data_IF_559422663644
#
_entry.id   IF_559422663644
#
_cell.length_a   1.000
_cell.length_b   1.000
_cell.length_c   1.000
_cell.angle_alpha   90.00
_cell.angle_beta   90.00
_cell.angle_gamma   90.00
#
_symmetry.space_group_name_H-M   'P 1'
#
loop_
_entity.id
_entity.type
_entity.pdbx_description
1 polymer ?
#
# COMPACT_ATOMS: atom_id res chain seq x y z
N UNK A 1 -15.00 -21.33 34.30
CA UNK A 1 -14.32 -19.84 34.14
C UNK A 1 -14.19 -20.10 32.23
N UNK A 2 -15.20 -21.78 31.85
CA UNK A 2 -14.90 -21.58 30.28
C UNK A 2 -16.36 -21.25 28.99
N UNK A 3 -17.00 -20.41 29.57
CA UNK A 3 -18.42 -20.38 29.02
C UNK A 3 -18.30 -18.68 28.31
N UNK A 4 -17.56 -17.63 28.50
CA UNK A 4 -17.59 -16.63 28.07
C UNK A 4 -16.62 -16.18 26.68
N UNK A 5 -16.10 -17.42 26.13
CA UNK A 5 -15.26 -16.69 24.96
C UNK A 5 -16.27 -17.13 23.85
N UNK A 6 -16.85 -18.13 23.65
CA UNK A 6 -17.56 -18.50 22.95
C UNK A 6 -18.51 -17.78 22.36
N UNK A 7 -19.09 -16.66 23.00
CA UNK A 7 -19.78 -15.52 22.48
C UNK A 7 -20.15 -14.62 21.81
N UNK A 8 -18.41 -14.17 21.76
CA UNK A 8 -17.86 -13.43 21.36
C UNK A 8 -17.40 -13.33 19.58
N UNK A 9 -16.78 -14.98 19.68
CA UNK A 9 -16.83 -15.31 18.41
C UNK A 9 -17.61 -15.62 17.56
N UNK A 10 -18.63 -16.26 18.26
CA UNK A 10 -20.09 -16.83 17.41
C UNK A 10 -20.43 -15.25 16.69
N UNK A 11 -20.02 -14.03 17.56
CA UNK A 11 -21.17 -12.41 17.24
C UNK A 11 -19.88 -12.07 16.24
N UNK A 12 -18.45 -12.25 16.03
CA UNK A 12 -17.70 -12.44 15.05
C UNK A 12 -17.91 -13.15 13.74
N UNK A 13 -18.37 -13.97 13.73
CA UNK A 13 -18.64 -15.20 12.37
C UNK A 13 -19.99 -14.85 11.82
N UNK A 14 -21.27 -14.39 12.87
CA UNK A 14 -22.35 -14.12 12.11
C UNK A 14 -22.06 -12.59 11.25
N UNK A 15 -21.43 -11.81 11.84
CA UNK A 15 -20.95 -10.51 11.77
C UNK A 15 -20.43 -11.05 10.05
N UNK A 16 -19.44 -11.76 9.56
CA UNK A 16 -18.45 -11.87 8.67
C UNK A 16 -19.87 -12.85 7.41
N UNK A 17 -20.30 -13.28 7.59
CA UNK A 17 -21.74 -13.91 7.28
C UNK A 17 -22.02 -13.22 6.46
N UNK A 18 -22.46 -12.16 6.97
CA UNK A 18 -23.52 -10.98 6.73
C UNK A 18 -22.83 -9.70 5.55
N UNK A 19 -21.42 -9.80 5.82
CA UNK A 19 -20.68 -9.17 5.15
C UNK A 19 -20.19 -9.71 3.59
N UNK A 20 -20.44 -10.82 3.61
CA UNK A 20 -19.96 -11.93 2.26
C UNK A 20 -21.95 -11.73 1.72
N UNK A 21 -22.65 -11.83 2.07
CA UNK A 21 -23.75 -11.73 1.90
C UNK A 21 -24.49 -11.00 0.68
N UNK A 22 -23.86 -9.54 0.98
CA UNK A 22 -24.21 -8.93 0.49
C UNK A 22 -24.59 -8.01 -1.59
N UNK A 23 -23.51 -9.25 -2.33
CA UNK A 23 -23.16 -8.96 -3.31
C UNK A 23 -23.51 -9.93 -3.98
N UNK A 24 -24.73 -10.16 -4.96
CA UNK A 24 -25.32 -11.37 -6.57
C UNK A 24 -25.69 -13.13 -5.79
N UNK A 25 -26.93 -12.88 -5.39
CA UNK A 25 -27.79 -14.35 -5.40
C UNK A 25 -29.28 -13.94 -5.62
N UNK A 26 -29.13 -13.63 -6.67
CA UNK A 26 -31.02 -13.59 -6.75
C UNK A 26 -31.18 -14.78 -7.96
N UNK A 27 -31.76 -15.93 -7.79
CA UNK A 27 -32.23 -16.81 -8.88
C UNK A 27 -31.93 -18.26 -9.32
N UNK A 28 -32.14 -18.82 -8.62
CA UNK A 28 -31.41 -20.33 -8.65
C UNK A 28 -33.04 -20.95 -7.55
N UNK A 29 -34.05 -21.62 -8.23
CA UNK A 29 -35.06 -22.29 -7.94
C UNK A 29 -34.14 -23.76 -6.89
N UNK A 30 -34.95 -23.44 -5.58
CA UNK A 30 -34.90 -24.79 -4.51
C UNK A 30 -35.39 -25.70 -5.11
N UNK A 31 -35.25 -26.67 -5.72
CA UNK A 31 -35.52 -28.22 -5.68
C UNK A 31 -34.14 -29.08 -5.97
N UNK A 32 -33.79 -30.23 -4.51
CA UNK A 32 -33.16 -31.94 -5.51
C UNK A 32 -31.87 -31.61 -5.04
N UNK A 33 -31.51 -32.19 -4.34
CA UNK A 33 -30.09 -33.20 -4.42
C UNK A 33 -29.79 -33.99 -2.90
N UNK A 34 -30.13 -34.92 -2.97
CA UNK A 34 -29.88 -36.03 -1.66
C UNK A 34 -28.42 -36.23 -1.63
N UNK A 35 -28.04 -36.28 -0.24
CA UNK A 35 -26.87 -36.80 0.13
C UNK A 35 -25.59 -37.63 -0.68
N UNK A 36 -24.80 -37.20 -0.73
CA UNK A 36 -23.53 -37.78 -1.15
C UNK A 36 -22.42 -37.11 -0.95
N UNK A 37 -21.65 -37.32 0.54
CA UNK A 37 -20.86 -36.30 1.46
C UNK A 37 -19.32 -37.26 0.42
N UNK A 38 -18.98 -36.58 -0.45
CA UNK A 38 -17.62 -36.74 -0.96
C UNK A 38 -17.23 -35.47 -0.62
N UNK A 39 -16.12 -35.85 0.68
CA UNK A 39 -15.09 -34.79 1.24
C UNK A 39 -14.43 -34.20 0.03
N UNK A 40 -14.81 -33.10 -0.43
CA UNK A 40 -13.73 -32.31 -1.51
C UNK A 40 -12.59 -32.13 -1.14
N UNK A 41 -11.20 -32.60 -1.84
CA UNK A 41 -10.00 -32.43 -1.36
C UNK A 41 -9.49 -31.26 -0.62
N UNK A 42 -10.41 -29.90 -0.95
CA UNK A 42 -10.12 -28.70 -0.14
C UNK A 42 -10.51 -29.02 1.18
N UNK A 43 -11.45 -29.36 1.23
CA UNK A 43 -12.24 -29.21 2.85
C UNK A 43 -10.91 -29.97 3.70
N UNK A 44 -9.89 -30.63 3.32
CA UNK A 44 -8.69 -31.32 3.96
C UNK A 44 -7.63 -30.43 4.39
N UNK A 45 -7.18 -29.39 3.27
CA UNK A 45 -6.26 -28.26 2.96
C UNK A 45 -6.86 -27.29 3.45
N UNK A 46 -8.39 -27.09 3.94
CA UNK A 46 -8.52 -25.87 5.14
C UNK A 46 -8.70 -26.66 6.62
N UNK A 47 -8.78 -27.72 6.94
CA UNK A 47 -8.58 -28.38 8.12
C UNK A 47 -7.36 -28.35 8.79
N UNK A 48 -6.38 -28.58 7.98
CA UNK A 48 -4.77 -28.74 8.00
C UNK A 48 -4.27 -27.25 8.60
N UNK A 49 -4.88 -26.16 7.93
CA UNK A 49 -4.54 -24.44 8.67
C UNK A 49 -5.08 -24.17 9.41
N UNK A 50 -6.36 -24.72 10.28
CA UNK A 50 -7.05 -24.81 11.53
C UNK A 50 -6.24 -25.10 13.03
N UNK A 51 -5.41 -26.70 12.11
CA UNK A 51 -4.92 -27.00 13.23
C UNK A 51 -3.60 -26.76 13.83
N UNK A 52 -3.05 -25.43 13.39
CA UNK A 52 -2.03 -24.73 13.60
C UNK A 52 -2.30 -23.69 14.78
N UNK A 53 -1.37 -23.62 15.77
CA UNK A 53 -1.20 -22.83 16.99
C UNK A 53 -1.74 -21.24 16.73
N UNK A 54 -1.14 -20.72 15.98
CA UNK A 54 -1.08 -19.60 15.30
C UNK A 54 -2.14 -19.34 14.53
N UNK A 55 -3.04 -20.42 13.79
CA UNK A 55 -4.41 -19.65 13.08
C UNK A 55 -4.97 -19.26 13.77
N UNK A 56 -5.59 -18.34 15.39
CA UNK A 56 -5.95 -17.59 15.47
C UNK A 56 -5.85 -16.71 15.93
N UNK A 57 -4.51 -16.01 15.54
CA UNK A 57 -3.72 -15.16 15.97
C UNK A 57 -4.00 -14.49 14.19
N UNK A 58 -3.29 -15.09 13.56
CA UNK A 58 -3.43 -15.32 12.29
C UNK A 58 -4.57 -14.35 11.84
N UNK A 59 -6.11 -14.78 11.77
CA UNK A 59 -7.28 -14.47 11.81
C UNK A 59 -7.31 -13.12 12.54
N UNK A 60 -7.07 -13.07 13.17
CA UNK A 60 -6.88 -12.04 14.23
C UNK A 60 -6.61 -10.46 13.69
N UNK A 61 -5.61 -10.73 12.96
CA UNK A 61 -4.17 -9.90 12.60
C UNK A 61 -4.89 -9.59 11.13
N UNK A 62 -5.43 -10.76 10.57
CA UNK A 62 -6.01 -10.84 9.16
C UNK A 62 -7.08 -9.72 9.66
N UNK A 63 -8.01 -9.75 9.73
CA UNK A 63 -8.93 -9.15 10.32
C UNK A 63 -8.95 -7.34 10.79
N UNK A 64 -8.24 -7.28 11.84
CA UNK A 64 -7.60 -5.85 11.67
C UNK A 64 -6.68 -5.35 10.29
N UNK A 65 -5.80 -6.05 10.09
CA UNK A 65 -5.38 -5.41 8.81
C UNK A 65 -6.83 -4.80 7.82
N UNK A 66 -7.34 -5.78 7.61
CA UNK A 66 -8.79 -5.55 6.36
C UNK A 66 -9.34 -4.33 7.09
N UNK A 67 -9.21 -3.91 8.49
CA UNK A 67 -9.56 -2.39 9.06
C UNK A 67 -9.35 -1.47 8.57
N UNK A 68 -7.88 -1.78 8.50
CA UNK A 68 -6.63 -0.66 8.10
C UNK A 68 -6.51 -0.44 7.10
N UNK A 69 -6.92 -1.50 5.56
CA UNK A 69 -7.04 -1.12 4.37
C UNK A 69 -7.74 -1.02 3.56
N UNK A 70 -9.36 -1.06 4.32
CA UNK A 70 -10.37 -0.82 3.40
C UNK A 70 -10.79 0.41 3.92
N UNK A 71 -10.56 1.56 2.45
CA UNK A 71 -11.13 2.64 2.83
C UNK A 71 -12.53 3.48 1.75
N UNK A 72 -12.80 4.29 2.68
CA UNK A 72 -13.67 5.07 1.38
C UNK A 72 -12.79 6.32 0.77
N UNK A 73 -13.75 6.25 -0.63
CA UNK A 73 -12.66 7.53 -1.40
C UNK A 73 -12.66 8.69 -0.58
N UNK A 74 -13.33 9.13 0.31
CA UNK A 74 -12.47 10.48 1.19
C UNK A 74 -11.55 10.48 2.36
N UNK A 75 -11.67 8.93 3.40
CA UNK A 75 -10.91 8.38 3.84
C UNK A 75 -9.38 8.54 3.04
N UNK A 76 -9.66 8.26 1.82
CA UNK A 76 -8.11 7.48 1.12
C UNK A 76 -7.62 9.55 0.63
N UNK A 77 -8.22 10.48 0.66
CA UNK A 77 -7.93 11.84 0.29
C UNK A 77 -7.91 12.27 1.63
N UNK A 78 -8.05 11.96 2.45
CA UNK A 78 -7.54 12.69 3.95
C UNK A 78 -6.03 12.04 4.34
N UNK A 79 -5.94 10.57 3.73
CA UNK A 79 -4.39 10.04 4.18
C UNK A 79 -3.86 10.21 2.74
N UNK A 80 -3.96 10.74 2.10
CA UNK A 80 -2.80 11.49 1.02
C UNK A 80 -2.87 12.58 1.25
N UNK A 81 -3.61 13.56 2.01
CA UNK A 81 -3.58 14.83 2.41
C UNK A 81 -2.48 14.40 3.69
N UNK A 82 -2.51 14.05 4.77
CA UNK A 82 -1.67 14.12 6.02
C UNK A 82 -0.55 13.56 4.40
N UNK A 83 -0.37 12.33 4.03
CA UNK A 83 0.99 12.06 3.41
C UNK A 83 1.69 13.19 2.49
N UNK A 84 0.73 14.43 2.04
CA UNK A 84 1.10 15.83 1.25
C UNK A 84 1.46 16.40 2.28
N UNK A 85 1.38 16.40 3.39
CA UNK A 85 1.49 17.88 4.40
C UNK A 85 3.23 16.87 5.20
N UNK A 86 3.16 15.73 5.30
CA UNK A 86 4.47 14.92 5.77
C UNK A 86 5.61 15.06 4.65
N UNK A 87 5.13 15.24 3.57
CA UNK A 87 6.14 15.71 2.41
C UNK A 87 6.77 16.62 2.23
N UNK A 88 5.65 17.48 2.39
CA UNK A 88 6.08 19.09 2.29
C UNK A 88 6.96 19.37 3.68
N UNK A 89 6.51 19.25 4.73
CA UNK A 89 7.02 19.27 5.88
C UNK A 89 9.28 19.00 5.63
N UNK A 90 9.05 17.50 5.41
CA UNK A 90 10.20 16.62 4.83
C UNK A 90 10.95 17.80 4.06
N UNK A 91 10.37 18.31 2.79
CA UNK A 91 11.11 19.10 1.99
C UNK A 91 11.39 20.44 1.94
N UNK A 92 10.32 20.76 2.90
CA UNK A 92 11.08 22.02 3.49
C UNK A 92 11.90 22.58 4.33
N UNK A 93 12.08 21.25 5.51
CA UNK A 93 13.00 20.90 6.60
C UNK A 93 14.57 20.71 5.60
N UNK A 94 14.58 20.27 4.66
CA UNK A 94 15.75 19.57 3.45
C UNK A 94 16.46 20.33 3.16
N UNK A 95 15.57 21.41 2.33
CA UNK A 95 15.27 21.99 0.57
C UNK A 95 15.75 24.17 1.45
N UNK A 96 15.22 24.15 2.78
CA UNK A 96 15.30 25.35 2.84
C UNK A 96 16.22 25.76 4.56
N UNK A 97 16.88 24.50 3.99
CA UNK A 97 18.22 24.35 5.25
C UNK A 97 18.02 24.37 6.67
N UNK A 98 16.87 24.71 7.38
CA UNK A 98 16.07 24.31 8.50
C UNK A 98 16.55 23.36 9.50
N UNK A 99 17.28 22.12 8.55
CA UNK A 99 18.17 20.98 9.32
C UNK A 99 16.81 20.23 10.47
N UNK A 100 15.47 20.64 11.09
CA UNK A 100 14.73 20.25 12.13
C UNK A 100 14.67 18.68 11.40
N UNK A 101 15.24 17.86 12.79
CA UNK A 101 14.96 16.24 12.77
C UNK A 101 13.77 16.07 13.17
N UNK A 102 12.53 17.01 13.65
CA UNK A 102 11.23 16.59 13.97
C UNK A 102 10.13 16.16 12.40
N UNK A 103 11.01 17.29 11.69
CA UNK A 103 10.00 17.44 10.50
C UNK A 103 10.65 16.29 9.57
N UNK A 104 12.13 15.89 9.23
CA UNK A 104 12.40 14.83 9.04
C UNK A 104 11.85 13.74 9.53
N UNK A 105 12.13 13.28 10.99
CA UNK A 105 11.25 12.17 11.25
C UNK A 105 9.85 12.26 11.13
N UNK A 106 8.71 13.30 11.00
CA UNK A 106 7.67 12.94 10.35
C UNK A 106 7.88 12.87 8.59
N UNK A 107 8.56 13.52 7.92
CA UNK A 107 8.96 12.59 6.64
C UNK A 107 9.10 11.46 6.03
N UNK A 108 9.20 10.46 7.08
CA UNK A 108 9.65 9.47 6.87
C UNK A 108 8.32 8.59 6.68
N UNK A 109 7.45 9.26 7.26
CA UNK A 109 5.96 8.72 7.13
C UNK A 109 5.13 8.31 5.72
N UNK A 110 5.38 9.86 5.29
CA UNK A 110 4.61 10.02 3.66
C UNK A 110 4.87 8.89 2.61
N UNK A 111 6.20 8.84 2.49
CA UNK A 111 6.26 7.95 1.21
C UNK A 111 5.69 6.30 1.40
N UNK A 112 5.59 5.19 2.81
CA UNK A 112 4.54 4.54 2.84
C UNK A 112 3.19 4.59 2.83
N UNK A 113 2.83 5.65 2.93
CA UNK A 113 1.18 6.50 2.96
C UNK A 113 0.87 6.67 2.06
N UNK A 114 2.00 7.04 0.53
CA UNK A 114 1.87 7.23 -0.74
C UNK A 114 1.76 5.75 -1.22
N UNK A 115 2.57 4.71 -0.90
CA UNK A 115 2.75 3.35 -1.29
C UNK A 115 1.46 2.60 -0.81
N UNK A 116 0.64 2.64 -0.17
CA UNK A 116 -0.38 1.96 0.53
C UNK A 116 -1.23 2.47 -0.09
N UNK A 117 -1.54 4.00 -0.49
CA UNK A 117 -2.63 4.52 -1.53
C UNK A 117 -2.34 4.19 -2.96
N UNK A 118 -1.42 4.11 -3.33
CA UNK A 118 -1.32 3.69 -4.83
C UNK A 118 -1.63 2.22 -4.86
N UNK A 119 -1.13 1.46 -4.21
CA UNK A 119 -1.10 0.44 -4.09
C UNK A 119 -2.41 -0.52 -3.85
N UNK A 120 -3.61 -0.01 -2.98
CA UNK A 120 -5.17 0.24 -3.23
C UNK A 120 -5.81 0.90 -4.20
N UNK A 121 -5.24 1.95 -4.52
CA UNK A 121 -5.55 2.62 -6.23
C UNK A 121 -5.49 1.30 -7.52
N UNK A 122 -4.37 0.27 -6.94
CA UNK A 122 -4.15 -0.57 -9.01
C UNK A 122 -4.93 -1.85 -8.24
N UNK A 123 -5.41 -2.20 -6.42
CA UNK A 123 -6.15 -3.04 -6.74
C UNK A 123 -7.82 -2.99 -6.69
N UNK A 124 -8.44 -1.53 -6.82
CA UNK A 124 -9.48 -1.44 -6.93
C UNK A 124 -9.58 -2.12 -8.25
N UNK A 125 -8.66 -2.29 -9.34
CA UNK A 125 -9.18 -3.23 -10.90
C UNK A 125 -8.95 -4.46 -10.51
N UNK A 126 -8.91 -5.26 -11.62
CA UNK A 126 -8.60 -6.67 -11.58
C UNK A 126 -7.45 -6.92 -12.05
N UNK A 127 -7.17 -6.28 -13.18
CA UNK A 127 -5.52 -6.01 -13.35
C UNK A 127 -5.46 -4.55 -13.74
N UNK A 128 -3.68 -4.69 -13.80
CA UNK A 128 -3.43 -3.32 -13.49
C UNK A 128 -3.26 -2.86 -15.32
N UNK A 129 -3.97 -1.51 -15.35
CA UNK A 129 -4.12 -0.89 -16.38
C UNK A 129 -2.65 -0.07 -16.73
N UNK A 130 -2.70 -0.13 -18.27
CA UNK A 130 -1.48 0.20 -18.56
C UNK A 130 -1.65 1.89 -18.84
N UNK A 131 -3.15 2.32 -18.82
CA UNK A 131 -3.35 3.78 -19.19
C UNK A 131 -2.58 4.47 -17.78
N UNK A 132 -3.23 4.28 -16.85
CA UNK A 132 -2.94 4.70 -15.29
C UNK A 132 -1.04 4.64 -15.22
N UNK A 133 -0.58 3.69 -15.59
CA UNK A 133 1.03 3.39 -15.33
C UNK A 133 1.49 4.39 -17.04
N UNK A 134 1.19 4.92 -17.93
CA UNK A 134 1.62 5.44 -19.06
C UNK A 134 1.23 6.95 -18.19
N UNK A 135 0.33 7.33 -17.59
CA UNK A 135 0.11 8.56 -16.86
C UNK A 135 1.31 9.09 -15.44
N UNK A 136 1.58 7.75 -15.03
CA UNK A 136 2.42 7.76 -14.12
C UNK A 136 3.78 8.25 -15.20
N UNK A 137 4.02 7.16 -15.58
CA UNK A 137 5.76 7.22 -16.34
C UNK A 137 5.38 9.03 -16.93
N UNK A 138 4.58 9.92 -17.36
CA UNK A 138 4.55 10.96 -18.15
C UNK A 138 4.36 12.21 -17.31
N UNK A 139 3.82 11.47 -15.92
CA UNK A 139 3.76 12.71 -14.40
C UNK A 139 5.34 12.59 -14.05
N UNK A 140 6.00 11.23 -14.41
CA UNK A 140 7.38 11.20 -13.75
C UNK A 140 8.32 11.98 -14.63
N UNK A 141 8.18 12.01 -15.73
CA UNK A 141 9.18 12.92 -16.33
C UNK A 141 8.79 14.48 -16.42
N UNK A 142 7.33 14.90 -16.10
CA UNK A 142 6.85 16.88 -15.87
C UNK A 142 7.64 16.62 -14.50
N UNK A 143 7.54 16.03 -13.37
CA UNK A 143 8.17 16.16 -12.50
C UNK A 143 9.64 15.76 -11.86
N UNK A 144 10.33 15.56 -13.23
CA UNK A 144 11.43 15.61 -13.00
C UNK A 144 12.72 16.91 -13.09
N UNK A 145 11.41 18.03 -13.79
CA UNK A 145 11.55 19.21 -14.11
C UNK A 145 11.31 19.72 -12.98
N UNK A 146 10.53 19.57 -11.75
CA UNK A 146 10.61 20.68 -10.79
C UNK A 146 11.83 19.59 -9.82
N UNK A 147 12.13 18.80 -9.59
CA UNK A 147 13.23 17.73 -9.10
C UNK A 147 14.44 18.70 -9.65
N UNK A 148 14.97 18.91 -10.48
CA UNK A 148 16.18 19.83 -10.90
C UNK A 148 15.85 21.11 -10.80
N UNK A 149 14.69 21.79 -10.56
CA UNK A 149 14.51 23.22 -9.90
C UNK A 149 14.66 23.06 -8.98
N UNK A 150 14.47 21.97 -7.80
CA UNK A 150 14.50 21.75 -6.20
C UNK A 150 16.27 21.67 -5.89
N UNK A 151 17.18 21.85 -7.13
CA UNK A 151 18.68 21.69 -7.01
C UNK A 151 19.00 20.03 -6.50
N UNK A 152 18.30 18.89 -6.98
CA UNK A 152 18.45 18.21 -6.87
C UNK A 152 18.86 17.39 -8.05
N UNK A 153 20.11 16.35 -7.94
CA UNK A 153 20.90 15.60 -8.67
C UNK A 153 19.78 14.94 -9.87
N UNK A 154 19.97 15.81 -11.22
CA UNK A 154 19.36 15.23 -12.64
C UNK A 154 19.68 13.99 -12.68
N UNK A 155 20.69 13.59 -12.67
CA UNK A 155 20.64 11.85 -12.93
C UNK A 155 20.43 10.83 -11.99
N UNK A 156 19.60 11.23 -10.52
CA UNK A 156 18.81 10.85 -9.87
C UNK A 156 17.24 10.92 -10.87
N UNK A 157 16.58 9.55 -10.45
CA UNK A 157 15.16 9.73 -11.04
C UNK A 157 14.35 9.84 -9.70
N UNK A 158 13.39 10.84 -9.63
CA UNK A 158 12.25 11.36 -8.35
C UNK A 158 11.53 9.71 -7.94
N UNK A 159 10.64 9.93 -7.11
CA UNK A 159 9.82 8.96 -6.38
C UNK A 159 8.79 8.16 -7.37
N UNK A 160 8.23 9.05 -8.46
CA UNK A 160 7.19 8.66 -9.34
C UNK A 160 8.10 7.91 -10.09
N UNK A 161 8.94 7.97 -10.31
CA UNK A 161 9.71 6.76 -11.40
C UNK A 161 9.88 5.00 -10.23
N UNK A 162 10.12 5.46 -9.22
CA UNK A 162 9.89 4.20 -8.46
C UNK A 162 8.45 3.37 -8.56
N UNK A 163 7.36 4.37 -8.23
CA UNK A 163 5.67 3.95 -8.68
C UNK A 163 5.61 3.41 -9.94
N UNK A 164 6.31 4.09 -10.92
CA UNK A 164 5.86 3.69 -11.98
C UNK A 164 6.98 2.03 -12.59
N UNK A 165 7.99 2.29 -12.19
CA UNK A 165 8.78 0.99 -12.40
C UNK A 165 7.86 -0.15 -11.78
N UNK A 166 7.74 0.15 -10.26
CA UNK A 166 6.94 -0.85 -9.35
C UNK A 166 5.68 -1.91 -10.18
N UNK A 167 4.82 -0.77 -10.70
CA UNK A 167 3.70 -0.97 -11.28
C UNK A 167 3.88 -1.67 -12.90
N UNK A 168 4.84 -1.26 -13.43
CA UNK A 168 5.16 -1.76 -14.48
C UNK A 168 5.87 -3.21 -14.34
N UNK A 169 6.45 -3.43 -13.18
CA UNK A 169 6.96 -5.13 -13.01
C UNK A 169 6.08 -5.69 -12.38
N UNK A 170 5.32 -5.25 -11.93
CA UNK A 170 3.93 -5.81 -11.41
C UNK A 170 3.07 -6.05 -12.76
N UNK A 171 2.37 -4.94 -13.55
CA UNK A 171 1.56 -5.24 -14.54
C UNK A 171 1.90 -6.24 -16.03
N UNK A 172 4.01 -5.97 -16.00
CA UNK A 172 4.23 -7.33 -16.70
C UNK A 172 3.92 -8.96 -16.16
N UNK A 173 4.51 -8.92 -15.24
CA UNK A 173 4.05 -10.66 -14.29
C UNK A 173 2.49 -10.62 -14.05
N UNK A 174 1.22 -9.41 -14.08
CA UNK A 174 0.11 -10.07 -14.50
C UNK A 174 -0.48 -10.41 -15.85
N UNK A 175 0.06 -9.87 -17.04
CA UNK A 175 -0.40 -10.06 -18.22
C UNK A 175 -0.13 -10.97 -18.74
N UNK A 176 1.21 -11.60 -18.53
CA UNK A 176 2.14 -12.19 -19.32
C UNK A 176 2.03 -13.59 -18.46
N UNK A 177 1.33 -13.92 -17.22
CA UNK A 177 1.95 -14.78 -16.03
C UNK A 177 3.66 -14.34 -15.38
N UNK A 178 3.51 -15.26 -14.66
CA UNK A 178 4.88 -15.60 -14.00
C UNK A 178 6.63 -16.07 -14.05
N UNK A 179 6.11 -16.44 -15.58
CA UNK A 179 7.11 -16.45 -16.69
C UNK A 179 8.04 -15.18 -17.03
N UNK A 180 7.20 -14.63 -17.12
CA UNK A 180 8.02 -12.62 -17.31
C UNK A 180 8.78 -12.27 -15.91
N UNK A 181 8.54 -13.02 -14.84
CA UNK A 181 9.69 -12.45 -14.02
C UNK A 181 10.91 -11.68 -14.20
N UNK A 182 11.75 -12.62 -15.30
CA UNK A 182 13.28 -12.53 -15.50
C UNK A 182 13.10 -10.84 -15.79
N UNK A 183 12.01 -10.90 -17.05
CA UNK A 183 11.98 -9.25 -17.61
C UNK A 183 11.43 -8.29 -16.73
N UNK A 184 10.64 -8.69 -16.03
CA UNK A 184 10.31 -7.37 -14.64
C UNK A 184 11.35 -7.44 -13.79
N UNK A 185 12.27 -8.41 -13.75
CA UNK A 185 13.41 -7.99 -12.99
C UNK A 185 14.37 -7.01 -13.30
N UNK A 186 14.75 -7.63 -14.82
CA UNK A 186 15.81 -6.39 -15.58
C UNK A 186 15.24 -5.15 -15.93
N UNK A 187 13.64 -4.94 -15.52
CA UNK A 187 13.38 -3.51 -15.82
C UNK A 187 13.87 -3.11 -14.19
N UNK A 188 13.42 -3.82 -13.16
CA UNK A 188 13.97 -3.07 -11.66
C UNK A 188 15.26 -2.71 -11.62
N UNK A 189 16.24 -3.58 -12.23
CA UNK A 189 17.34 -3.50 -11.90
C UNK A 189 18.08 -2.68 -12.86
N UNK A 190 17.53 -2.10 -14.23
CA UNK A 190 17.99 -1.43 -15.12
C UNK A 190 17.89 -0.13 -14.39
N UNK A 191 16.00 0.24 -13.44
CA UNK A 191 16.15 1.32 -13.14
C UNK A 191 17.18 1.66 -12.17
N UNK A 192 17.48 0.71 -11.22
CA UNK A 192 18.27 1.09 -10.14
C UNK A 192 19.16 1.66 -9.96
N UNK A 193 20.21 1.68 -10.71
CA UNK A 193 21.01 3.03 -10.72
C UNK A 193 20.81 4.44 -10.59
N UNK A 194 19.59 4.72 -10.51
CA UNK A 194 18.81 6.36 -11.19
C UNK A 194 17.88 6.09 -9.94
N UNK A 195 17.70 5.33 -8.85
CA UNK A 195 16.46 4.98 -7.58
C UNK A 195 17.97 5.14 -6.29
N UNK A 196 18.54 6.23 -6.15
CA UNK A 196 19.24 7.03 -4.62
C UNK A 196 19.09 7.47 -4.28
N UNK A 197 17.83 8.67 -5.19
CA UNK A 197 17.35 9.38 -5.14
C UNK A 197 15.43 9.46 -4.08
N UNK A 198 15.32 7.95 -4.45
CA UNK A 198 13.92 7.63 -4.40
C UNK A 198 13.71 5.91 -3.98
N UNK A 199 14.58 6.01 -2.77
CA UNK A 199 14.46 4.77 -1.77
C UNK A 199 15.01 4.05 -2.37
N UNK A 200 15.99 3.79 -3.16
CA UNK A 200 16.44 2.19 -3.69
C UNK A 200 15.63 0.78 -4.27
N UNK A 201 16.27 -0.04 -3.92
CA UNK A 201 15.63 -1.25 -3.91
C UNK A 201 14.48 -1.56 -2.38
N UNK A 202 15.40 -1.17 -1.49
CA UNK A 202 14.27 -1.03 -0.23
C UNK A 202 13.03 -0.20 -0.76
N UNK A 203 12.70 0.57 -1.58
CA UNK A 203 11.23 1.16 -1.98
C UNK A 203 10.53 0.44 -2.50
N UNK A 204 11.02 -0.53 -3.60
CA UNK A 204 10.43 -1.11 -4.98
C UNK A 204 10.05 -2.21 -4.20
N UNK A 205 10.45 -2.66 -3.35
CA UNK A 205 10.48 -3.91 -2.08
C UNK A 205 8.71 -3.76 -1.11
N UNK A 206 8.77 -2.49 -0.58
CA UNK A 206 7.90 -2.14 -0.04
C UNK A 206 6.54 -1.82 -1.01
N UNK A 207 6.81 -1.23 -2.31
CA UNK A 207 5.68 -0.93 -3.28
C UNK A 207 5.24 -2.50 -3.48
N UNK A 208 6.02 -3.23 -3.84
CA UNK A 208 5.61 -4.46 -4.30
C UNK A 208 4.97 -5.37 -3.27
N UNK A 209 5.31 -5.27 -2.06
CA UNK A 209 4.73 -5.69 -1.26
C UNK A 209 3.27 -5.27 -0.62
N UNK A 210 3.39 -3.40 -0.59
CA UNK A 210 1.97 -3.11 -0.37
C UNK A 210 1.09 -3.49 -1.38
N UNK A 211 1.52 -3.41 -2.85
CA UNK A 211 0.29 -4.44 -3.30
C UNK A 211 0.06 -5.86 -3.34
N UNK A 212 1.19 -6.75 -2.96
CA UNK A 212 0.52 -8.02 -2.70
C UNK A 212 -0.15 -8.36 -1.50
N UNK A 213 0.19 -7.44 -1.05
CA UNK A 213 -1.25 -7.45 0.74
C UNK A 213 -2.54 -7.23 0.02
N UNK A 214 -2.38 -5.95 -0.75
CA UNK A 214 -4.07 -5.32 -1.23
C UNK A 214 -5.02 -6.15 -2.04
N UNK A 215 -3.80 -7.19 -2.85
CA UNK A 215 -4.07 -8.19 -3.67
C UNK A 215 -4.57 -9.47 -3.91
N UNK A 216 -4.32 -9.84 -2.55
CA UNK A 216 -4.27 -11.17 -2.07
C UNK A 216 -5.06 -11.55 -1.42
N UNK A 217 -6.49 -12.15 -1.50
CA UNK A 217 -7.29 -13.07 -0.99
C UNK A 217 -7.25 -13.92 0.05
N UNK A 218 -6.09 -14.63 0.34
CA UNK A 218 -5.18 -15.67 1.10
C UNK A 218 -5.03 -15.08 2.40
N UNK A 219 -5.87 -15.22 3.94
CA UNK A 219 -5.61 -14.69 5.05
C UNK A 219 -3.88 -14.97 4.97
N UNK A 220 -3.52 -15.96 5.50
CA UNK A 220 -2.00 -16.37 5.59
C UNK A 220 -1.23 -15.80 4.69
N UNK A 221 -1.49 -15.94 3.65
CA UNK A 221 -0.48 -15.41 2.81
C UNK A 221 -0.59 -13.90 3.20
N UNK A 222 -1.76 -13.09 3.38
CA UNK A 222 -2.16 -11.50 3.14
C UNK A 222 -1.56 -11.15 4.22
N UNK A 223 -1.61 -11.77 6.12
CA UNK A 223 -0.64 -11.25 7.02
C UNK A 223 0.93 -11.74 6.65
N UNK A 224 1.00 -12.72 5.95
CA UNK A 224 2.76 -12.40 5.90
C UNK A 224 3.19 -11.73 5.04
N UNK A 225 3.02 -11.23 4.25
CA UNK A 225 2.81 -9.93 3.11
C UNK A 225 2.80 -8.62 3.56
N UNK A 226 1.69 -8.53 5.32
CA UNK A 226 2.03 -7.00 5.90
C UNK A 226 2.87 -7.27 6.81
N UNK A 227 3.65 -8.20 7.83
CA UNK A 227 4.53 -8.49 8.18
C UNK A 227 5.94 -7.90 7.46
N UNK A 228 6.03 -8.43 6.44
CA UNK A 228 6.89 -8.44 5.74
C UNK A 228 7.39 -6.82 5.39
N UNK A 229 5.80 -6.08 4.55
CA UNK A 229 5.77 -4.98 4.60
C UNK A 229 6.00 -4.28 5.68
N UNK A 230 5.76 -4.46 6.85
CA UNK A 230 5.93 -3.46 8.10
C UNK A 230 8.01 -3.60 8.24
N UNK A 231 8.66 -5.03 8.14
CA UNK A 231 9.91 -5.03 7.81
C UNK A 231 11.15 -4.15 7.03
N UNK A 232 9.93 -3.95 5.39
CA UNK A 232 10.50 -3.43 4.49
C UNK A 232 10.63 -1.79 4.87
N UNK A 233 9.12 -1.26 5.51
CA UNK A 233 9.17 0.10 6.25
C UNK A 233 10.20 0.22 7.08
N UNK A 234 10.36 -0.40 7.88
CA UNK A 234 11.75 0.06 9.07
C UNK A 234 12.95 -0.32 8.15
N UNK A 235 13.30 -1.08 7.32
CA UNK A 235 14.22 -1.23 6.72
C UNK A 235 14.45 0.01 5.39
N UNK A 236 13.83 0.60 5.05
CA UNK A 236 13.73 2.24 4.58
C UNK A 236 14.61 2.98 4.81
N UNK A 237 14.60 2.84 5.99
CA UNK A 237 15.24 4.41 7.04
C UNK A 237 16.61 3.94 8.02
N UNK A 238 16.54 2.29 8.15
CA UNK A 238 17.76 1.42 8.95
C UNK A 238 18.83 2.06 8.79
N UNK A 239 19.10 2.39 7.47
CA UNK A 239 20.70 2.68 7.74
C UNK A 239 20.91 4.46 7.79
N UNK A 240 19.69 5.27 8.18
CA UNK A 240 19.72 6.69 8.38
C UNK A 240 19.87 6.36 9.88
N UNK A 241 18.84 6.30 10.68
CA UNK A 241 18.70 6.13 12.19
C UNK A 241 17.60 5.28 12.67
N UNK A 242 17.71 4.32 13.91
CA UNK A 242 16.76 3.48 14.05
C UNK A 242 15.47 4.68 14.19
N UNK A 243 15.70 5.36 14.93
CA UNK A 243 14.48 6.61 15.43
C UNK A 243 13.66 6.93 14.12
N UNK A 244 14.42 7.07 12.41
CA UNK A 244 13.66 6.87 11.47
C UNK A 244 13.07 5.89 11.23
N UNK A 245 13.31 4.78 11.08
CA UNK A 245 13.27 3.35 10.65
C UNK A 245 11.72 3.65 11.65
N UNK A 246 11.87 3.61 13.05
CA UNK A 246 10.50 3.72 13.79
C UNK A 246 9.26 4.84 13.43
N UNK A 247 9.72 5.72 13.13
CA UNK A 247 9.13 7.22 12.77
C UNK A 247 8.35 6.77 11.41
N UNK A 248 9.08 6.09 10.72
CA UNK A 248 8.37 5.60 9.22
C UNK A 248 7.52 4.57 9.41
N UNK A 249 7.60 3.44 10.74
CA UNK A 249 6.56 2.73 10.54
C UNK A 249 5.32 2.95 11.81
N UNK A 250 5.78 3.53 12.36
CA UNK A 250 4.87 4.29 13.65
C UNK A 250 3.94 5.75 13.16
N UNK A 251 4.15 6.37 12.14
CA UNK A 251 3.27 7.64 11.44
C UNK A 251 2.01 6.95 10.76
N UNK A 252 3.07 6.17 9.53
CA UNK A 252 1.85 6.01 9.01
C UNK A 252 0.80 4.83 9.45
N UNK A 253 1.22 3.84 10.49
CA UNK A 253 0.02 3.12 11.32
C UNK A 253 -0.80 3.92 12.58
N UNK A 254 -0.14 5.01 12.72
CA UNK A 254 -1.14 5.91 13.56
C UNK A 254 -2.00 6.49 12.96
N UNK A 255 -1.64 7.34 11.60
CA UNK A 255 -2.71 7.87 10.69
C UNK A 255 -3.61 6.60 10.23
N UNK A 256 -2.86 5.40 9.78
CA UNK A 256 -4.68 4.90 9.23
C UNK A 256 -4.84 4.29 10.03
N UNK A 257 -4.73 4.10 11.49
CA UNK A 257 -5.36 3.41 12.34
C UNK A 257 -6.57 4.73 13.22
N UNK A 258 -5.91 6.19 12.98
CA UNK A 258 -7.33 6.91 13.19
C UNK A 258 -8.15 7.50 12.16
N UNK A 259 -7.60 7.22 10.91
CA UNK A 259 -8.37 7.77 10.03
C UNK A 259 -9.32 6.70 9.18
N UNK A 260 -9.08 5.56 9.11
CA UNK A 260 -9.66 4.62 9.24
C UNK A 260 -10.85 4.59 10.20
N UNK A 261 -10.83 4.33 11.17
CA UNK A 261 -11.85 4.76 12.39
C UNK A 261 -12.99 6.07 12.62
N UNK A 262 -12.07 7.12 12.05
CA UNK A 262 -12.81 8.52 12.77
C UNK A 262 -13.72 9.20 11.10
N UNK A 263 -12.99 8.59 10.26
CA UNK A 263 -13.43 9.70 8.75
C UNK A 263 -14.46 8.68 7.90
N UNK A 264 -15.21 7.86 8.34
CA UNK A 264 -16.01 7.03 7.43
C UNK A 264 -16.93 7.44 6.52
N UNK A 265 -17.38 9.30 6.73
CA UNK A 265 -18.37 9.90 6.57
C UNK A 265 -18.05 11.00 5.57
N UNK A 266 -16.62 10.82 5.57
CA UNK A 266 -16.14 12.00 4.13
C UNK A 266 -16.29 11.85 2.68
N UNK A 267 -17.03 13.17 1.82
CA UNK A 267 -16.96 12.80 0.64
C UNK A 267 -15.59 12.54 -0.19
N UNK A 268 -15.79 12.52 -0.98
CA UNK A 268 -14.56 12.35 -1.88
C UNK A 268 -13.97 14.09 -2.12
N UNK A 269 -13.23 14.52 -2.15
CA UNK A 269 -12.82 15.97 -2.59
C UNK A 269 -12.11 16.04 -3.56
N UNK A 270 -10.81 15.28 -3.60
CA UNK A 270 -9.64 15.41 -4.20
C UNK A 270 -9.82 14.37 -5.60
N UNK A 271 -9.68 15.48 -7.08
CA UNK A 271 -9.40 14.75 -8.18
C UNK A 271 -8.34 13.90 -8.56
N UNK A 272 -8.45 12.92 -9.64
CA UNK A 272 -7.52 11.93 -9.91
C UNK A 272 -6.16 12.29 -9.82
N UNK A 273 -5.74 13.57 -10.68
CA UNK A 273 -4.57 14.03 -11.07
C UNK A 273 -4.48 15.10 -10.29
N UNK A 274 -4.57 15.39 -9.25
CA UNK A 274 -4.30 16.32 -7.81
C UNK A 274 -2.53 16.02 -7.77
N UNK A 275 -2.64 14.47 -6.98
CA UNK A 275 -1.11 14.07 -6.83
C UNK A 275 -0.04 14.65 -7.43
N UNK A 276 -0.08 13.70 -8.62
CA UNK A 276 1.24 14.08 -9.32
C UNK A 276 1.26 15.77 -10.02
N UNK A 277 0.51 16.18 -9.61
CA UNK A 277 0.49 17.64 -10.22
C UNK A 277 1.36 18.83 -9.22
N UNK A 278 0.27 18.52 -7.59
CA UNK A 278 1.01 19.11 -7.12
C UNK A 278 2.58 18.37 -6.74
N UNK A 279 2.91 17.04 -6.61
CA UNK A 279 4.21 16.68 -6.28
C UNK A 279 5.05 17.26 -7.58
N UNK A 280 4.95 17.73 -8.88
CA UNK A 280 5.51 18.72 -9.71
C UNK A 280 5.64 19.59 -9.40
N UNK A 281 4.63 20.73 -8.70
CA UNK A 281 4.07 21.88 -8.42
C UNK A 281 5.20 21.97 -7.03
N UNK A 282 5.34 21.68 -5.96
CA UNK A 282 5.67 21.83 -4.86
C UNK A 282 7.13 21.88 -4.67
N UNK A 283 7.84 20.93 -5.52
CA UNK A 283 8.98 21.25 -5.90
C UNK A 283 9.69 22.15 -6.41
N UNK A 284 9.02 22.22 -7.39
CA UNK A 284 9.15 23.67 -8.17
C UNK A 284 9.56 24.48 -7.46
N UNK A 285 8.31 25.53 -6.75
CA UNK A 285 7.93 26.23 -6.00
C UNK A 285 8.95 26.40 -4.78
N UNK A 286 9.20 25.18 -4.49
CA UNK A 286 10.55 25.16 -3.08
C UNK A 286 11.92 25.67 -3.90
N UNK A 287 12.15 25.00 -5.11
CA UNK A 287 13.63 25.12 -5.51
C UNK A 287 13.75 26.63 -5.43
N UNK A 288 12.30 27.22 -6.53
CA UNK A 288 12.44 28.93 -6.57
C UNK A 288 12.06 29.86 -5.53
N UNK A 289 11.75 29.03 -4.32
CA UNK A 289 12.05 29.98 -3.23
C UNK A 289 13.91 29.79 -2.33
N UNK A 290 14.65 28.48 -2.92
CA UNK A 290 15.63 28.44 -2.56
C UNK A 290 16.50 28.91 -3.73
N UNK A 291 16.31 29.07 -4.32
CA UNK A 291 17.31 29.91 -5.47
C UNK A 291 17.12 31.46 -5.09
#
# INVERSE_FOLDING_TARGET
MRRKNAAGMRRCLRWCARACSGTACSRWSAKRCETLSVKRPWEATDMRAENHPLFPLVVVADCWLQRLLVWTPGQTDLIKTVALLLMVADHISMLCGLDNDWLRLAGRGAFPLFGLVWAMNLARHPQIQQRALNRLWIWAGVAQGGWILAGLRPDLGNILFAFAVSGQALALMQRHGPRTWPLSLMLVLAWLPFSAGSYGLAGVVMLMLACGVCMTGRRTTRTGLALCLALAILALNAADSPAFAIAGLVIPGVTLTVLSRTCCRVPRFWPREFFPLFYAVHLAVIGLMVM
#
